data_IF_250298597455
#
_entry.id   IF_250298597455
#
_cell.length_a   1.000
_cell.length_b   1.000
_cell.length_c   1.000
_cell.angle_alpha   90.00
_cell.angle_beta   90.00
_cell.angle_gamma   90.00
#
_symmetry.space_group_name_H-M   'P 1'
#
loop_
_entity.id
_entity.type
_entity.pdbx_description
1 polymer ?
#
# COMPACT_ATOMS: atom_id res chain seq x y z
N UNK A 1 -5.79 -11.54 -28.51
CA UNK A 1 -6.22 -10.60 -27.69
C UNK A 1 -5.83 -10.38 -26.62
N UNK A 2 -4.38 -9.31 -26.57
CA UNK A 2 -3.35 -9.25 -25.26
C UNK A 2 -4.22 -8.19 -24.72
N UNK A 3 -4.65 -8.18 -23.17
CA UNK A 3 -4.91 -7.52 -22.61
C UNK A 3 -4.14 -7.54 -21.69
N UNK A 4 -3.09 -6.46 -22.15
CA UNK A 4 -1.81 -6.16 -21.54
C UNK A 4 -1.78 -4.66 -21.30
N UNK A 5 -2.81 -4.03 -21.92
CA UNK A 5 -2.69 -2.46 -21.78
C UNK A 5 -3.15 -1.65 -20.38
N UNK A 6 -3.09 -2.61 -19.62
CA UNK A 6 -2.81 -2.29 -17.70
C UNK A 6 -2.12 -3.59 -17.40
N UNK A 7 -1.41 -3.50 -16.97
CA UNK A 7 -0.24 -4.25 -16.31
C UNK A 7 -1.20 -5.40 -14.99
N UNK A 8 -0.91 -6.89 -15.31
CA UNK A 8 -1.59 -7.59 -14.22
C UNK A 8 -1.86 -7.13 -12.87
N UNK A 9 -3.04 -6.94 -12.54
CA UNK A 9 -3.92 -5.84 -10.99
C UNK A 9 -2.95 -6.66 -10.14
N UNK A 10 -3.15 -8.11 -10.11
CA UNK A 10 -2.08 -8.91 -9.03
C UNK A 10 -0.24 -8.08 -8.98
N UNK A 11 -0.06 -8.44 -9.80
CA UNK A 11 1.51 -7.77 -10.19
C UNK A 11 1.50 -6.52 -9.64
N UNK A 12 0.95 -5.12 -9.86
CA UNK A 12 0.44 -3.75 -9.10
C UNK A 12 0.35 -3.89 -7.48
N UNK A 13 -0.33 -4.96 -7.45
CA UNK A 13 -0.61 -5.02 -5.99
C UNK A 13 0.69 -5.55 -4.76
N UNK A 14 1.00 -6.53 -5.71
CA UNK A 14 2.55 -6.93 -5.19
C UNK A 14 3.48 -5.85 -5.09
N UNK A 15 3.77 -5.17 -6.47
CA UNK A 15 4.67 -3.68 -6.03
C UNK A 15 4.16 -2.80 -4.77
N UNK A 16 3.02 -2.52 -4.62
CA UNK A 16 2.68 -1.67 -3.77
C UNK A 16 2.73 -1.80 -2.54
N UNK A 17 2.77 -3.20 -2.37
CA UNK A 17 2.74 -4.02 -0.87
C UNK A 17 4.70 -3.94 -0.49
N UNK A 18 5.13 -4.75 -1.63
CA UNK A 18 6.74 -4.01 -1.41
C UNK A 18 7.41 -2.93 -1.35
N UNK A 19 6.62 -1.64 -1.90
CA UNK A 19 7.23 -0.55 -1.69
C UNK A 19 6.68 -0.46 -0.46
N UNK A 20 5.84 -0.62 0.40
CA UNK A 20 5.52 0.13 1.85
C UNK A 20 6.36 -0.72 2.68
N UNK A 21 6.04 -2.36 2.47
CA UNK A 21 7.11 -3.48 3.21
C UNK A 21 8.78 -2.45 3.47
N UNK A 22 9.51 -1.43 2.37
CA UNK A 22 10.11 -1.15 2.29
C UNK A 22 10.40 0.25 2.71
N UNK A 23 9.58 0.92 3.29
CA UNK A 23 9.19 2.36 3.77
C UNK A 23 9.10 1.85 5.53
N UNK A 24 8.29 0.59 5.81
CA UNK A 24 7.93 0.23 7.01
C UNK A 24 9.33 -0.41 7.73
N UNK A 25 10.45 -0.99 6.90
CA UNK A 25 11.86 -1.86 7.60
C UNK A 25 12.30 -0.17 7.11
N UNK A 26 12.48 0.79 6.84
CA UNK A 26 13.13 1.56 7.18
C UNK A 26 12.13 2.57 7.92
N UNK A 27 11.83 2.59 8.76
CA UNK A 27 10.76 3.40 9.74
C UNK A 27 10.38 4.50 9.06
N UNK A 28 10.03 4.41 7.60
CA UNK A 28 9.37 5.79 6.77
C UNK A 28 7.76 5.40 6.87
N UNK A 29 6.86 6.50 7.25
CA UNK A 29 5.96 6.87 6.71
C UNK A 29 5.01 7.02 5.28
N UNK A 30 4.83 6.78 5.08
CA UNK A 30 4.31 6.92 3.44
C UNK A 30 3.55 8.40 3.46
N UNK A 31 4.03 9.06 2.66
CA UNK A 31 2.90 10.64 1.67
C UNK A 31 1.27 9.82 2.29
N UNK A 32 0.72 10.83 2.78
CA UNK A 32 -0.68 10.87 3.22
C UNK A 32 -0.48 9.96 4.45
N UNK A 33 0.25 9.50 5.26
CA UNK A 33 -0.09 9.00 6.60
C UNK A 33 0.43 7.32 6.09
N UNK A 34 -0.12 7.01 7.58
CA UNK A 34 0.07 5.50 7.34
C UNK A 34 -1.30 5.13 8.03
N UNK A 35 -2.37 4.00 8.07
CA UNK A 35 -3.51 3.80 8.44
C UNK A 35 -3.05 2.46 9.72
N UNK A 36 -3.89 2.34 10.85
CA UNK A 36 -3.80 1.25 11.79
C UNK A 36 -3.67 -0.34 10.61
N UNK A 37 -4.54 -0.36 9.98
CA UNK A 37 -4.39 -1.82 9.06
C UNK A 37 -3.43 -1.73 8.57
N UNK A 38 -2.72 -0.55 7.68
CA UNK A 38 -0.98 -0.83 7.16
C UNK A 38 -0.07 -1.76 8.16
N UNK A 39 -0.40 -0.49 9.11
CA UNK A 39 0.74 -1.10 10.28
C UNK A 39 1.07 -2.57 10.65
N UNK A 40 -0.47 -3.17 11.05
CA UNK A 40 -0.51 -4.44 11.52
C UNK A 40 -0.01 -4.90 10.28
N UNK A 41 -0.75 -5.44 8.99
CA UNK A 41 -0.26 -5.75 8.32
C UNK A 41 0.96 -5.80 7.39
N UNK A 42 1.83 -4.65 7.80
CA UNK A 42 3.24 -4.50 7.66
C UNK A 42 4.27 -5.44 8.95
N UNK A 43 3.37 -5.48 9.66
CA UNK A 43 4.25 -6.04 11.52
C UNK A 43 3.94 -7.65 10.67
N UNK A 44 2.91 -8.02 10.14
CA UNK A 44 2.05 -9.77 10.31
C UNK A 44 3.13 -10.04 9.03
N UNK A 45 3.47 -8.94 7.60
CA UNK A 45 4.36 -10.28 6.85
C UNK A 45 5.83 -9.75 7.27
N UNK A 46 6.30 -8.95 8.03
CA UNK A 46 7.42 -8.30 8.56
C UNK A 46 8.06 -9.80 9.61
N UNK A 47 7.05 -9.96 10.51
CA UNK A 47 6.84 -11.64 11.18
C UNK A 47 7.40 -12.54 10.71
N UNK A 48 6.49 -12.78 9.38
CA UNK A 48 6.67 -13.99 8.60
C UNK A 48 7.77 -14.27 7.96
N UNK A 49 8.13 -12.85 7.33
CA UNK A 49 9.30 -13.27 6.73
C UNK A 49 10.86 -13.23 7.28
N UNK A 50 10.67 -12.87 8.21
CA UNK A 50 12.34 -13.02 9.61
C UNK A 50 11.83 -14.44 9.84
N UNK A 51 10.52 -15.33 10.04
CA UNK A 51 10.52 -16.83 10.36
C UNK A 51 10.78 -17.55 9.19
N UNK A 52 10.81 -17.13 7.99
CA UNK A 52 11.38 -18.07 7.29
C UNK A 52 12.98 -17.65 6.89
N UNK A 53 13.77 -16.79 7.55
CA UNK A 53 15.11 -16.78 7.44
C UNK A 53 16.03 -17.78 7.92
N UNK A 54 16.59 -18.29 7.20
CA UNK A 54 17.25 -19.53 7.28
C UNK A 54 16.69 -20.54 7.10
N UNK A 55 15.42 -20.40 6.94
CA UNK A 55 14.35 -22.14 6.27
C UNK A 55 14.44 -22.47 4.73
N UNK A 56 13.94 -23.77 4.40
CA UNK A 56 13.46 -24.00 2.95
C UNK A 56 12.82 -23.09 2.26
N UNK A 57 13.57 -22.41 1.03
CA UNK A 57 12.91 -21.62 0.53
C UNK A 57 12.80 -20.03 0.09
N UNK A 58 12.87 -19.84 1.57
CA UNK A 58 13.35 -18.14 2.25
C UNK A 58 12.57 -17.26 1.96
N UNK A 59 13.04 -15.84 1.66
CA UNK A 59 12.32 -15.05 1.88
C UNK A 59 10.90 -15.00 0.57
N UNK A 60 11.35 -15.42 -0.09
CA UNK A 60 10.46 -15.46 -1.44
C UNK A 60 9.78 -16.68 -1.30
N UNK A 61 9.67 -17.76 -0.59
CA UNK A 61 8.46 -18.70 -0.30
C UNK A 61 7.71 -18.09 0.64
N UNK A 62 8.26 -17.47 1.06
CA UNK A 62 7.37 -16.69 2.70
C UNK A 62 6.18 -15.67 2.11
N UNK A 63 6.94 -14.68 1.57
CA UNK A 63 5.98 -14.38 0.48
C UNK A 63 4.94 -14.75 -0.43
N UNK A 64 5.67 -15.51 -0.71
CA UNK A 64 4.80 -16.13 -1.71
C UNK A 64 3.31 -17.05 -0.92
N UNK A 65 3.55 -17.94 0.32
CA UNK A 65 3.21 -17.97 1.15
C UNK A 65 2.19 -16.98 1.47
N UNK A 66 2.24 -15.58 1.95
CA UNK A 66 2.14 -14.72 2.45
C UNK A 66 0.61 -14.10 1.66
N UNK A 67 0.53 -14.36 0.56
CA UNK A 67 -0.02 -13.81 -0.88
C UNK A 67 -1.54 -12.99 -0.72
N UNK A 68 -2.34 -13.50 0.67
CA UNK A 68 -2.96 -13.31 0.91
C UNK A 68 -3.09 -11.74 1.55
N UNK A 69 -2.28 -11.97 2.81
CA UNK A 69 -1.66 -10.64 3.90
C UNK A 69 -1.19 -9.51 2.48
N UNK A 70 -0.70 -10.33 1.50
CA UNK A 70 0.23 -8.95 0.41
C UNK A 70 -0.96 -8.48 -0.33
N UNK A 71 -1.97 -8.98 -0.90
CA UNK A 71 -3.16 -8.42 -1.27
C UNK A 71 -3.76 -7.30 -0.28
N UNK A 72 -4.26 -7.73 1.27
CA UNK A 72 -4.87 -7.14 2.24
C UNK A 72 -4.37 -5.44 2.20
N UNK A 73 -2.84 -5.92 2.21
CA UNK A 73 -2.21 -4.92 2.04
C UNK A 73 -1.95 -3.77 1.55
N UNK A 74 -1.78 -4.18 0.09
CA UNK A 74 -2.45 -3.17 -1.13
C UNK A 74 -3.73 -2.70 -1.20
N UNK A 75 -5.22 -3.60 -0.83
CA UNK A 75 -6.68 -3.05 -0.42
C UNK A 75 -6.12 -1.83 0.44
N UNK A 76 -5.46 -1.78 1.69
CA UNK A 76 -5.36 -0.97 2.61
C UNK A 76 -4.98 0.20 2.27
N UNK A 77 -3.79 -0.01 1.62
CA UNK A 77 -3.12 0.90 0.77
C UNK A 77 -4.29 2.17 -0.02
N UNK A 78 -4.72 1.38 -1.15
CA UNK A 78 -6.12 1.92 -1.62
C UNK A 78 -6.95 2.58 -0.77
N UNK A 79 -7.83 2.01 0.20
CA UNK A 79 -8.15 2.74 0.95
C UNK A 79 -8.01 4.13 1.40
N UNK A 80 -6.87 3.97 1.75
CA UNK A 80 -6.16 5.20 2.38
C UNK A 80 -5.94 6.31 1.43
N UNK A 81 -5.70 5.75 -0.22
CA UNK A 81 -5.38 7.13 -0.95
C UNK A 81 -6.81 7.62 -1.03
N UNK A 82 -8.29 6.51 -1.45
CA UNK A 82 -9.13 7.17 -1.65
C UNK A 82 -9.45 8.50 -0.91
N UNK A 83 -9.25 7.40 0.58
CA UNK A 83 -9.84 8.79 1.46
C UNK A 83 -9.25 9.84 1.81
N UNK A 84 -7.88 9.96 1.43
CA UNK A 84 -6.69 10.75 1.30
C UNK A 84 -7.52 11.57 0.46
N UNK A 85 -7.96 11.53 -0.99
CA UNK A 85 -8.30 12.02 -2.15
C UNK A 85 -9.72 12.28 -1.89
N UNK A 86 -10.45 11.81 -1.18
CA UNK A 86 -11.99 12.22 -1.32
C UNK A 86 -11.75 13.47 -0.32
N UNK A 87 -10.88 13.28 1.08
CA UNK A 87 -10.92 14.86 1.63
C UNK A 87 -9.92 15.84 1.13
N UNK A 88 -9.30 15.61 0.12
CA UNK A 88 -9.15 16.65 -0.70
C UNK A 88 -9.66 17.33 -1.70
N UNK A 89 -10.61 16.72 -2.07
CA UNK A 89 -11.91 16.61 -3.13
C UNK A 89 -13.11 17.88 -2.66
N UNK A 90 -13.25 17.21 -1.50
CA UNK A 90 -14.08 17.79 -0.66
C UNK A 90 -14.66 19.38 -0.73
N UNK A 91 -15.53 19.64 -1.44
CA UNK A 91 -15.68 21.31 -1.52
C UNK A 91 -15.51 22.37 0.07
N UNK A 92 -15.26 21.95 1.10
CA UNK A 92 -14.78 22.70 2.24
C UNK A 92 -13.29 22.47 2.50
N UNK A 93 -12.86 22.35 1.69
CA UNK A 93 -11.26 21.77 1.61
C UNK A 93 -10.53 22.95 0.70
N UNK A 94 -11.42 23.40 -0.23
CA UNK A 94 -11.02 24.52 -1.40
C UNK A 94 -11.16 25.92 -0.97
N UNK A 95 -10.55 26.58 0.18
CA UNK A 95 -10.55 27.90 0.24
C UNK A 95 -10.76 29.02 -1.24
N UNK A 96 -11.94 29.62 -1.27
CA UNK A 96 -12.83 30.45 -2.21
C UNK A 96 -11.77 31.12 -3.32
N UNK A 97 -10.96 31.09 -4.33
CA UNK A 97 -9.94 31.61 -5.08
C UNK A 97 -10.72 31.64 -6.07
N UNK A 98 -12.44 32.37 -6.25
CA UNK A 98 -12.82 33.23 -7.44
C UNK A 98 -13.46 34.05 -6.58
N UNK A 99 -12.58 35.06 -6.15
CA UNK A 99 -13.05 36.38 -5.84
C UNK A 99 -11.50 37.24 -6.07
N UNK A 100 -11.25 37.14 -7.57
CA UNK A 100 -10.44 38.13 -8.08
C UNK A 100 -10.53 38.15 -9.86
N UNK A 101 -11.83 38.63 -10.26
CA UNK A 101 -12.34 39.19 -11.24
C UNK A 101 -13.39 40.52 -11.49
N UNK A 102 -13.10 41.54 -10.72
CA UNK A 102 -14.10 42.77 -10.26
C UNK A 102 -13.21 43.36 -10.34
#
# INVERSE_FOLDING_TARGET
MCKFSEGDSRILSQKMARDRMTDFAKGRTPAGGSSEAEEVLCAQLAAALAAAEGGRGGRAAAWNASWRTVYRLADAIQDRFLATWDARASPAARPEAIASRM
#
